data_IF_543966307324
#
_entry.id   IF_543966307324
#
_cell.length_a   1.000
_cell.length_b   1.000
_cell.length_c   1.000
_cell.angle_alpha   90.00
_cell.angle_beta   90.00
_cell.angle_gamma   90.00
#
_symmetry.space_group_name_H-M   'P 1'
#
loop_
_entity.id
_entity.type
_entity.pdbx_description
1 polymer ?
#
# COMPACT_ATOMS: atom_id res chain seq x y z
N UNK A 1 -31.18 35.07 1.40
CA UNK A 1 -30.22 34.00 1.34
C UNK A 1 -29.26 34.73 2.50
N UNK A 2 -29.21 33.96 3.61
CA UNK A 2 -27.87 34.68 4.52
C UNK A 2 -26.55 33.73 4.47
N UNK A 3 -25.29 34.58 3.82
CA UNK A 3 -23.78 34.11 3.51
C UNK A 3 -24.01 34.03 4.89
N UNK A 4 -23.26 32.47 5.13
CA UNK A 4 -22.42 31.98 6.45
C UNK A 4 -21.47 32.96 6.34
N UNK A 5 -21.84 33.70 7.66
CA UNK A 5 -20.04 34.62 8.17
C UNK A 5 -19.74 33.15 8.53
N UNK A 6 -18.69 32.98 7.48
CA UNK A 6 -17.29 32.09 7.96
C UNK A 6 -16.51 33.18 9.44
N UNK A 7 -16.42 32.34 10.45
CA UNK A 7 -15.05 32.98 11.79
C UNK A 7 -14.31 33.62 11.16
N UNK A 8 -13.83 35.08 11.39
CA UNK A 8 -12.71 35.37 10.78
C UNK A 8 -11.54 34.71 11.28
N UNK A 9 -11.62 34.03 12.62
CA UNK A 9 -10.27 33.22 12.66
C UNK A 9 -10.19 31.40 11.80
N UNK A 10 -11.23 31.14 11.42
CA UNK A 10 -11.54 30.28 10.02
C UNK A 10 -10.67 30.61 8.59
N UNK A 11 -10.84 31.99 8.31
CA UNK A 11 -10.53 32.48 7.42
C UNK A 11 -9.02 32.87 7.15
N UNK A 12 -8.56 33.24 8.56
CA UNK A 12 -7.23 33.88 9.00
C UNK A 12 -6.29 32.18 9.41
N UNK A 13 -6.51 31.41 9.47
CA UNK A 13 -6.40 30.07 9.20
C UNK A 13 -5.70 29.38 7.82
N UNK A 14 -6.94 29.94 6.90
CA UNK A 14 -6.64 29.16 5.24
C UNK A 14 -5.63 30.32 5.33
N UNK A 15 -5.05 31.21 5.22
CA UNK A 15 -4.54 32.50 4.51
C UNK A 15 -2.51 32.34 5.42
N UNK A 16 -2.54 31.51 6.35
CA UNK A 16 -1.46 31.39 7.05
C UNK A 16 -0.46 30.34 5.94
N UNK A 17 0.44 30.81 6.26
CA UNK A 17 1.64 30.27 5.33
C UNK A 17 1.48 28.83 5.89
N UNK A 18 1.22 27.68 5.23
CA UNK A 18 1.38 26.04 5.88
C UNK A 18 2.58 25.93 6.93
N UNK A 19 2.11 26.42 8.35
CA UNK A 19 3.88 25.26 8.85
C UNK A 19 4.54 24.32 8.21
N UNK A 20 5.26 24.58 7.94
CA UNK A 20 6.03 23.08 7.15
C UNK A 20 5.53 22.09 8.00
N UNK A 21 4.92 20.90 7.72
CA UNK A 21 4.71 19.47 8.22
C UNK A 21 5.95 19.17 8.91
N UNK A 22 5.65 19.08 10.25
CA UNK A 22 6.88 18.26 11.12
C UNK A 22 7.16 16.95 10.75
N UNK A 23 8.21 16.28 10.74
CA UNK A 23 8.61 14.78 10.50
C UNK A 23 7.28 13.83 10.90
N UNK A 24 6.30 13.77 11.60
CA UNK A 24 5.16 12.88 12.00
C UNK A 24 4.21 13.04 10.88
N UNK A 25 4.20 14.83 10.39
CA UNK A 25 3.12 15.04 9.52
C UNK A 25 3.57 14.76 8.52
N UNK A 26 4.57 14.68 8.31
CA UNK A 26 5.70 14.21 6.70
C UNK A 26 5.13 12.91 6.58
N UNK A 27 5.61 11.89 7.77
CA UNK A 27 5.42 10.37 7.94
C UNK A 27 3.82 10.03 7.57
N UNK A 28 3.15 10.34 7.89
CA UNK A 28 1.62 10.15 8.17
C UNK A 28 0.97 10.34 6.89
N UNK A 29 1.32 11.39 6.03
CA UNK A 29 1.44 12.28 4.88
C UNK A 29 1.42 11.08 3.84
N UNK A 30 3.17 10.58 3.75
CA UNK A 30 3.67 9.59 2.70
C UNK A 30 3.13 7.97 3.34
N UNK A 31 1.90 7.99 4.74
CA UNK A 31 1.77 6.84 4.88
C UNK A 31 0.51 6.81 4.11
N UNK A 32 -1.00 7.70 4.63
CA UNK A 32 -1.84 8.15 3.77
C UNK A 32 -1.62 7.99 1.93
N UNK A 33 -0.97 8.50 1.50
CA UNK A 33 -0.71 7.99 0.00
C UNK A 33 0.13 6.83 -0.15
N UNK A 34 0.83 6.20 0.48
CA UNK A 34 0.80 4.70 0.35
C UNK A 34 -0.19 3.75 0.44
N UNK A 35 -0.89 4.24 1.70
CA UNK A 35 -2.70 3.25 1.67
C UNK A 35 -3.27 3.95 0.67
N UNK A 36 -3.43 5.31 -0.08
CA UNK A 36 -4.15 5.14 -1.14
C UNK A 36 -3.79 4.62 -2.22
N UNK A 37 -2.40 4.23 -2.99
CA UNK A 37 -1.59 3.83 -3.64
C UNK A 37 -2.39 2.33 -3.58
N UNK A 38 -1.89 1.64 -2.62
CA UNK A 38 -1.73 0.30 -2.52
C UNK A 38 -3.04 -0.21 -2.73
N UNK A 39 -4.11 0.44 -2.04
CA UNK A 39 -5.84 0.72 -1.73
C UNK A 39 -6.10 0.50 -3.30
N UNK A 40 -6.07 1.19 -3.94
CA UNK A 40 -6.92 2.00 -5.20
C UNK A 40 -6.45 0.85 -6.48
N UNK A 41 -4.56 0.62 -6.73
CA UNK A 41 -4.23 0.06 -7.53
C UNK A 41 -4.39 -1.55 -6.90
N UNK A 42 -4.04 -2.05 -5.83
CA UNK A 42 -4.92 -3.44 -5.21
C UNK A 42 -6.13 -3.54 -5.26
N UNK A 43 -7.21 -3.04 -5.64
CA UNK A 43 -8.32 -2.64 -5.55
C UNK A 43 -9.03 -4.24 -6.00
N UNK A 44 -8.60 -4.75 -7.04
CA UNK A 44 -9.44 -6.18 -8.02
C UNK A 44 -8.93 -7.05 -6.54
N UNK A 45 -7.75 -7.36 -6.41
CA UNK A 45 -7.39 -8.42 -5.54
C UNK A 45 -8.23 -7.70 -3.93
N UNK A 46 -8.27 -6.69 -3.85
CA UNK A 46 -8.92 -6.92 -2.35
C UNK A 46 -10.31 -7.47 -2.66
N UNK A 47 -10.79 -6.67 -3.54
CA UNK A 47 -12.78 -6.91 -3.99
C UNK A 47 -12.99 -8.64 -3.69
N UNK A 48 -11.96 -9.13 -4.53
CA UNK A 48 -11.86 -10.72 -4.71
C UNK A 48 -11.74 -11.29 -3.57
N UNK A 49 -10.94 -11.24 -2.72
CA UNK A 49 -10.68 -11.12 -1.08
C UNK A 49 -11.69 -10.70 -0.25
N UNK A 50 -12.76 -10.03 -0.37
CA UNK A 50 -13.48 -9.60 0.33
C UNK A 50 -15.10 -10.25 0.02
N UNK A 51 -15.27 -10.79 -1.05
CA UNK A 51 -16.30 -11.39 -1.39
C UNK A 51 -15.72 -12.72 -1.82
N UNK A 52 -14.86 -13.28 -1.25
CA UNK A 52 -14.84 -14.95 -1.43
C UNK A 52 -15.31 -15.51 -0.32
N UNK A 53 -16.07 -15.15 0.71
CA UNK A 53 -16.85 -15.40 1.59
C UNK A 53 -15.50 -16.55 2.66
N UNK A 54 -14.19 -16.24 2.36
CA UNK A 54 -13.12 -16.94 3.30
C UNK A 54 -12.38 -16.21 4.34
N UNK A 55 -12.92 -16.00 5.20
CA UNK A 55 -11.77 -15.28 6.49
C UNK A 55 -10.74 -15.19 6.52
N UNK A 56 -9.89 -16.66 5.83
CA UNK A 56 -8.22 -16.86 5.75
C UNK A 56 -7.66 -15.99 4.78
N UNK A 57 -8.34 -15.87 3.20
CA UNK A 57 -8.39 -14.85 2.24
C UNK A 57 -8.07 -13.39 3.04
N UNK A 58 -9.32 -12.91 3.60
CA UNK A 58 -9.20 -11.62 4.09
C UNK A 58 -8.33 -11.47 4.86
N UNK A 59 -8.12 -12.12 6.48
CA UNK A 59 -7.00 -11.41 7.09
C UNK A 59 -5.45 -11.74 6.42
N UNK A 60 -5.31 -12.88 5.15
CA UNK A 60 -4.05 -12.44 4.78
C UNK A 60 -4.18 -11.29 3.58
N UNK A 61 -5.18 -10.91 3.02
CA UNK A 61 -4.93 -9.79 2.39
C UNK A 61 -4.92 -8.48 2.69
N UNK A 62 -5.69 -8.54 4.44
CA UNK A 62 -5.32 -7.31 5.24
C UNK A 62 -4.09 -7.00 5.18
N UNK A 63 -3.14 -8.39 5.66
CA UNK A 63 -1.77 -8.34 6.03
C UNK A 63 -0.67 -7.94 4.70
N UNK A 64 -1.33 -8.37 3.81
CA UNK A 64 -0.52 -7.56 2.51
C UNK A 64 -0.55 -6.47 2.16
N UNK A 65 -1.84 -5.47 2.13
CA UNK A 65 -2.37 -4.50 2.06
C UNK A 65 -1.50 -3.55 3.05
N UNK A 66 -1.49 -3.71 4.31
CA UNK A 66 -1.16 -3.02 5.21
C UNK A 66 0.83 -3.32 5.12
N UNK A 67 1.25 -4.13 4.85
CA UNK A 67 2.61 -4.09 4.27
C UNK A 67 2.89 -2.96 3.11
N UNK A 68 2.21 -3.28 2.08
CA UNK A 68 2.35 -2.81 1.48
C UNK A 68 1.81 -1.24 1.71
N UNK A 69 1.13 -0.77 1.66
CA UNK A 69 1.07 0.87 2.79
C UNK A 69 2.13 1.15 3.07
N UNK A 70 2.56 0.45 4.42
CA UNK A 70 4.31 0.89 5.71
C UNK A 70 5.00 1.30 4.19
N UNK A 71 4.99 0.08 3.58
CA UNK A 71 6.80 -0.14 2.71
C UNK A 71 6.15 0.80 1.37
N UNK A 72 5.81 1.74 0.96
CA UNK A 72 5.62 2.31 -0.08
C UNK A 72 5.93 3.81 0.64
N UNK A 73 5.52 4.06 1.72
CA UNK A 73 5.81 5.22 2.92
C UNK A 73 6.69 5.00 3.24
N UNK A 74 7.61 3.86 3.91
CA UNK A 74 8.92 3.89 4.13
C UNK A 74 9.80 4.04 3.22
N UNK A 75 9.45 3.63 1.95
CA UNK A 75 10.63 3.93 0.99
C UNK A 75 11.00 5.91 0.12
N UNK A 76 9.00 5.83 0.08
CA UNK A 76 9.16 7.86 -0.23
C UNK A 76 10.12 8.53 0.61
N UNK A 77 10.11 8.25 1.93
CA UNK A 77 10.37 8.99 3.40
C UNK A 77 11.78 8.84 3.39
N UNK A 78 12.60 7.80 2.51
CA UNK A 78 14.01 7.50 2.46
C UNK A 78 13.97 6.88 3.66
N UNK A 79 13.22 6.28 4.46
CA UNK A 79 14.06 5.24 5.32
C UNK A 79 13.94 3.66 5.40
N UNK A 80 13.87 3.28 4.20
CA UNK A 80 14.21 2.20 3.49
C UNK A 80 15.13 2.16 2.19
N UNK A 81 16.09 2.22 2.12
CA UNK A 81 16.75 2.50 1.11
C UNK A 81 17.78 0.89 0.76
N UNK A 82 16.46 -0.20 0.37
CA UNK A 82 17.41 -1.89 0.29
C UNK A 82 17.34 -1.64 -1.48
N UNK A 83 18.09 -1.91 -1.97
CA UNK A 83 17.98 -2.11 -3.58
C UNK A 83 18.01 -0.88 -4.57
N UNK A 84 17.48 -0.96 -5.66
CA UNK A 84 17.40 0.17 -6.41
C UNK A 84 16.72 0.99 -6.19
N UNK A 85 16.36 2.34 -6.37
CA UNK A 85 15.29 3.03 -6.13
C UNK A 85 13.68 2.70 -6.81
N UNK A 86 12.95 3.11 -5.63
CA UNK A 86 11.62 3.03 -5.90
C UNK A 86 10.94 3.59 -7.23
N UNK A 87 10.52 3.11 -7.78
CA UNK A 87 10.07 3.36 -9.06
C UNK A 87 9.10 4.49 -9.04
N UNK A 88 9.73 6.02 -9.85
CA UNK A 88 9.27 7.32 -10.33
C UNK A 88 7.47 7.24 -10.35
N UNK A 89 6.79 7.74 -9.97
CA UNK A 89 5.48 8.10 -10.54
C UNK A 89 4.82 8.61 -11.76
N UNK A 90 5.10 7.52 -12.80
CA UNK A 90 4.57 7.78 -13.82
C UNK A 90 3.94 7.22 -14.56
N UNK A 91 2.59 7.49 -15.75
CA UNK A 91 1.54 6.47 -15.91
C UNK A 91 2.04 4.86 -16.77
N UNK A 92 3.73 5.02 -16.96
CA UNK A 92 3.63 3.17 -17.47
C UNK A 92 3.75 2.62 -15.76
N UNK A 93 4.64 3.41 -14.99
CA UNK A 93 4.78 2.78 -13.42
C UNK A 93 3.63 2.45 -12.76
N UNK A 94 2.79 3.27 -13.02
CA UNK A 94 1.47 3.40 -12.00
C UNK A 94 0.74 2.22 -13.09
N UNK A 95 0.67 1.65 -14.26
CA UNK A 95 0.33 0.45 -14.87
C UNK A 95 1.39 -0.83 -14.25
N UNK A 96 2.61 -0.89 -13.98
CA UNK A 96 3.56 -1.55 -13.58
C UNK A 96 3.19 -2.00 -11.83
N UNK A 97 2.97 -1.31 -10.99
CA UNK A 97 2.48 -1.32 -9.81
C UNK A 97 1.21 -1.63 -9.87
N UNK A 98 0.04 -1.44 -10.29
CA UNK A 98 -1.47 -1.86 -10.82
C UNK A 98 -1.05 -3.15 -10.70
N UNK A 99 -0.32 -3.94 -11.68
CA UNK A 99 0.08 -5.59 -11.92
C UNK A 99 0.72 -5.92 -10.87
N UNK A 100 1.98 -5.09 -9.95
CA UNK A 100 2.31 -5.76 -9.55
C UNK A 100 1.96 -5.82 -8.21
N UNK A 101 1.17 -5.16 -7.19
CA UNK A 101 0.18 -5.33 -6.07
C UNK A 101 -1.06 -6.00 -5.92
N UNK A 102 -1.66 -6.28 -7.28
CA UNK A 102 -2.43 -7.31 -7.43
C UNK A 102 -2.10 -8.75 -7.28
N UNK A 103 -0.68 -9.29 -8.02
CA UNK A 103 -0.28 -10.11 -8.48
C UNK A 103 0.63 -10.63 -6.82
N UNK A 104 0.90 -9.16 -6.03
CA UNK A 104 1.53 -9.94 -4.16
C UNK A 104 0.39 -10.15 -3.75
N UNK A 105 -1.16 -9.42 -3.65
CA UNK A 105 -2.13 -9.68 -2.64
C UNK A 105 -2.90 -11.14 -3.26
N UNK A 106 -2.72 -11.48 -4.25
CA UNK A 106 -3.27 -12.53 -5.05
C UNK A 106 -2.47 -13.72 -4.61
N UNK A 107 -1.16 -13.71 -4.16
CA UNK A 107 0.05 -14.36 -3.61
C UNK A 107 -0.40 -14.48 -2.26
N UNK A 108 -0.76 -13.45 -1.33
CA UNK A 108 -0.86 -13.99 -0.21
C UNK A 108 -2.29 -14.50 0.09
N UNK A 109 -3.12 -13.90 -0.86
CA UNK A 109 -4.30 -14.54 -0.54
C UNK A 109 -4.76 -16.31 -1.01
N UNK A 110 -4.38 -16.60 -1.67
CA UNK A 110 -4.14 -17.76 -2.94
C UNK A 110 -3.42 -18.57 -2.08
N UNK A 111 -2.03 -18.09 -1.87
CA UNK A 111 -1.00 -18.73 -1.38
C UNK A 111 -1.81 -19.52 0.59
N UNK A 112 -1.97 -18.57 0.91
CA UNK A 112 -2.42 -18.53 2.28
C UNK A 112 -3.58 -19.59 2.36
N UNK A 113 -4.56 -19.77 1.48
CA UNK A 113 -6.07 -20.86 1.37
C UNK A 113 -5.33 -22.13 0.86
N UNK A 114 -4.78 -21.97 -0.48
CA UNK A 114 -4.13 -23.07 -1.02
C UNK A 114 -3.55 -24.26 -0.22
N UNK A 115 -2.51 -23.30 1.03
CA UNK A 115 -1.64 -24.00 1.92
C UNK A 115 -2.32 -25.13 3.02
N UNK A 116 -3.82 -24.71 3.48
CA UNK A 116 -4.26 -25.49 4.59
C UNK A 116 -3.56 -25.27 5.49
N UNK A 117 -2.61 -24.48 6.15
CA UNK A 117 -2.28 -24.43 6.83
C UNK A 117 -3.15 -23.22 8.12
N UNK A 118 -3.67 -22.69 7.30
CA UNK A 118 -4.30 -21.89 8.56
C UNK A 118 -5.82 -21.92 8.63
N UNK A 119 -6.14 -22.00 9.62
CA UNK A 119 -7.66 -22.11 10.51
C UNK A 119 -8.68 -20.99 10.72
N UNK A 120 -10.34 -20.96 10.47
CA UNK A 120 -10.65 -19.26 10.82
C UNK A 120 -10.94 -19.38 12.09
N UNK A 121 -9.89 -20.05 13.02
CA UNK A 121 -10.21 -19.59 14.55
C UNK A 121 -8.80 -18.28 14.70
N UNK A 122 -8.82 -17.21 15.84
CA UNK A 122 -8.53 -15.82 16.10
C UNK A 122 -7.08 -16.28 15.64
N UNK A 123 -6.86 -17.30 16.34
CA UNK A 123 -4.88 -17.51 15.97
C UNK A 123 -4.74 -18.03 14.51
N UNK A 124 -5.40 -18.57 13.81
CA UNK A 124 -5.22 -19.26 12.97
C UNK A 124 -5.54 -17.69 11.51
N UNK A 125 -6.47 -16.97 11.79
CA UNK A 125 -6.85 -15.43 11.11
C UNK A 125 -5.40 -14.56 11.60
N UNK A 126 -4.67 -14.64 13.11
CA UNK A 126 -3.75 -13.49 13.09
C UNK A 126 -2.68 -14.10 12.35
N UNK A 127 -2.53 -15.38 12.67
CA UNK A 127 -0.75 -16.15 11.25
C UNK A 127 -1.44 -16.11 10.11
N UNK A 128 -2.61 -16.24 9.28
CA UNK A 128 -2.91 -15.20 7.92
C UNK A 128 -2.25 -13.92 7.49
N UNK A 129 -2.51 -13.57 8.51
CA UNK A 129 -2.48 -12.30 8.44
C UNK A 129 -0.61 -11.66 8.46
N UNK A 130 -0.10 -12.20 9.41
CA UNK A 130 1.09 -12.02 9.34
C UNK A 130 1.57 -12.80 8.29
N UNK A 131 1.11 -13.91 7.60
CA UNK A 131 1.62 -14.56 6.50
C UNK A 131 1.69 -13.19 5.19
N UNK A 132 0.14 -12.83 5.35
CA UNK A 132 0.04 -11.55 3.89
C UNK A 132 1.25 -10.74 4.03
N UNK A 133 1.46 -10.10 5.33
CA UNK A 133 2.63 -9.16 5.65
C UNK A 133 3.83 -9.46 5.47
N UNK A 134 4.15 -11.19 5.32
CA UNK A 134 5.48 -11.76 5.17
C UNK A 134 5.40 -11.60 3.35
N UNK A 135 4.10 -11.61 2.69
CA UNK A 135 4.25 -12.02 1.34
C UNK A 135 4.10 -10.23 0.59
N UNK A 136 4.14 -9.60 1.02
CA UNK A 136 3.54 -7.93 0.93
C UNK A 136 4.99 -7.38 1.50
N UNK A 137 5.46 -7.70 2.08
CA UNK A 137 6.97 -7.33 2.58
C UNK A 137 7.74 -7.81 1.42
N UNK A 138 7.99 -8.62 0.85
CA UNK A 138 8.51 -9.36 -0.12
C UNK A 138 8.43 -9.05 -1.52
N UNK A 139 6.87 -8.63 -1.62
CA UNK A 139 6.34 -7.56 -2.67
C UNK A 139 7.13 -6.79 -2.99
N UNK A 140 7.35 -5.71 -1.40
CA UNK A 140 7.44 -3.95 -1.57
C UNK A 140 9.11 -4.37 -1.63
N UNK A 141 10.08 -5.24 -1.32
CA UNK A 141 11.71 -5.25 -1.47
C UNK A 141 11.64 -5.74 -2.86
N UNK A 142 10.99 -6.22 -3.42
CA UNK A 142 11.26 -7.22 -4.94
C UNK A 142 10.68 -5.79 -6.35
N UNK A 143 9.55 -5.07 -5.86
CA UNK A 143 9.11 -4.07 -6.51
C UNK A 143 10.65 -3.14 -7.62
N UNK A 144 11.62 -2.64 -6.63
CA UNK A 144 12.86 -1.71 -7.36
C UNK A 144 13.13 -2.45 -8.34
N UNK A 145 13.44 -3.84 -8.32
CA UNK A 145 14.17 -4.64 -9.15
C UNK A 145 13.55 -5.18 -9.99
N UNK A 146 12.12 -5.33 -9.84
CA UNK A 146 11.47 -5.82 -11.31
C UNK A 146 10.85 -4.27 -12.42
N UNK A 147 10.99 -3.35 -11.70
CA UNK A 147 11.16 -1.61 -12.42
C UNK A 147 12.05 -1.39 -12.95
N UNK A 148 13.37 -1.96 -12.63
CA UNK A 148 14.90 -1.70 -12.79
C UNK A 148 14.75 -2.45 -14.12
N UNK A 149 14.36 -3.62 -14.22
CA UNK A 149 14.40 -4.84 -15.49
C UNK A 149 13.60 -4.70 -16.38
N UNK A 150 12.25 -3.79 -16.10
CA UNK A 150 11.39 -3.36 -16.88
C UNK A 150 12.46 -1.74 -17.84
N UNK A 151 12.96 -1.12 -16.82
CA UNK A 151 13.66 -0.10 -18.05
C UNK A 151 14.57 -0.75 -18.14
N UNK A 152 15.48 -1.57 -18.14
CA UNK A 152 16.32 -1.63 -18.62
C UNK A 152 15.94 -2.58 -20.12
N UNK A 153 15.19 -3.03 -20.31
CA UNK A 153 14.19 -4.00 -21.31
C UNK A 153 13.89 -2.48 -22.57
N UNK A 154 13.23 -1.36 -22.01
CA UNK A 154 13.18 -0.47 -22.49
C UNK A 154 13.86 0.36 -23.51
N UNK A 155 15.57 0.02 -23.22
CA UNK A 155 16.73 0.60 -23.75
C UNK A 155 17.22 0.04 -24.61
N UNK A 156 16.85 -1.19 -24.68
CA UNK A 156 16.87 -2.56 -26.12
C UNK A 156 16.15 -2.33 -27.46
#
# INVERSE_FOLDING_TARGET
>A
MSRGVTDPETEARQVRPREENDELGKWLSDLFDGTAEATVLGLPALVVATFSGDFVASSAALGGAVALSWGVAAYRNGRLSVGPEWPPFSVLYAGVRAVWYNLVLAVAVFGSVASGLFSASPAGLAAATVAGIAVGAAGVLALPFVAAGIESGRRL
#
